data_IF_733557493287
#
_entry.id   IF_733557493287
#
_cell.length_a   1.000
_cell.length_b   1.000
_cell.length_c   1.000
_cell.angle_alpha   90.00
_cell.angle_beta   90.00
_cell.angle_gamma   90.00
#
_symmetry.space_group_name_H-M   'P 1'
#
loop_
_entity.id
_entity.type
_entity.pdbx_description
1 polymer ?
#
# COMPACT_ATOMS: atom_id res chain seq x y z
N UNK A 1 0.10 11.59 -17.63
CA UNK A 1 -0.33 11.43 -16.18
C UNK A 1 0.72 10.73 -15.28
N UNK A 2 0.77 11.42 -14.58
CA UNK A 2 1.74 11.25 -13.07
C UNK A 2 1.48 9.76 -12.39
N UNK A 3 2.74 9.14 -11.94
CA UNK A 3 2.45 7.63 -11.38
C UNK A 3 1.36 7.76 -10.03
N UNK A 4 1.43 8.94 -9.50
CA UNK A 4 0.55 9.52 -8.46
C UNK A 4 -0.88 9.53 -8.95
N UNK A 5 -1.15 9.76 -10.08
CA UNK A 5 -2.27 10.10 -10.62
C UNK A 5 -3.18 8.23 -10.74
N UNK A 6 -2.31 7.56 -11.77
CA UNK A 6 -1.98 6.50 -12.43
C UNK A 6 -2.56 5.35 -10.88
N UNK A 7 -2.23 5.47 -9.80
CA UNK A 7 -2.55 4.57 -8.58
C UNK A 7 -3.15 5.80 -7.50
N UNK A 8 -4.03 6.44 -8.33
CA UNK A 8 -5.02 7.12 -7.27
C UNK A 8 -4.07 7.50 -5.41
N UNK A 9 -3.39 7.92 -5.75
CA UNK A 9 -2.54 8.83 -4.61
C UNK A 9 -2.53 9.92 -3.96
N UNK A 10 -3.91 10.10 -3.13
CA UNK A 10 -4.15 11.32 -2.77
C UNK A 10 -3.57 12.03 -1.04
N UNK A 11 -2.91 11.15 -0.60
CA UNK A 11 -2.27 11.63 0.44
C UNK A 11 -0.95 11.04 0.45
N UNK A 12 0.63 11.62 1.22
CA UNK A 12 1.70 10.63 1.36
C UNK A 12 1.96 10.89 3.10
N UNK A 13 2.64 9.59 3.18
CA UNK A 13 3.10 8.53 2.62
C UNK A 13 1.53 7.65 2.16
N UNK A 14 1.63 6.76 1.50
CA UNK A 14 0.59 5.72 1.15
C UNK A 14 1.61 4.42 1.11
N UNK A 15 0.76 3.44 1.65
CA UNK A 15 1.46 2.18 1.27
C UNK A 15 0.23 1.55 0.05
N UNK A 16 0.66 0.76 -1.02
CA UNK A 16 -0.19 0.14 -1.27
C UNK A 16 0.59 -1.06 -2.02
N UNK A 17 -0.31 -2.35 -1.60
CA UNK A 17 0.13 -3.76 -1.67
C UNK A 17 -0.51 -4.71 -2.81
N UNK A 18 0.68 -5.08 -3.77
CA UNK A 18 0.14 -5.52 -5.61
C UNK A 18 0.61 -7.07 -4.86
N UNK A 19 -0.78 -8.24 -5.59
CA UNK A 19 -0.07 -9.84 -5.88
C UNK A 19 -0.95 -9.92 -7.37
N UNK A 20 -0.27 -10.67 -7.88
CA UNK A 20 -0.53 -11.07 -9.63
C UNK A 20 -0.86 -9.88 -10.46
N UNK A 21 -0.37 -8.55 -9.74
CA UNK A 21 -0.86 -7.41 -11.00
C UNK A 21 -1.90 -6.63 -10.22
N UNK A 22 -2.65 -7.20 -9.31
CA UNK A 22 -3.91 -5.96 -8.61
C UNK A 22 -3.43 -5.67 -7.63
N UNK A 23 -3.78 -4.43 -6.89
CA UNK A 23 -3.93 -3.97 -5.83
C UNK A 23 -5.08 -4.68 -4.91
N UNK A 24 -4.69 -5.22 -3.90
CA UNK A 24 -5.05 -6.08 -2.86
C UNK A 24 -5.13 -5.30 -1.47
N UNK A 25 -4.21 -4.54 -0.74
CA UNK A 25 -4.90 -3.70 0.38
C UNK A 25 -3.83 -2.21 0.00
N UNK A 26 -4.21 -1.59 0.93
CA UNK A 26 -3.73 0.18 1.02
C UNK A 26 -3.93 0.82 1.96
N UNK A 27 -2.71 1.77 2.69
CA UNK A 27 -3.06 2.57 3.62
C UNK A 27 -2.45 3.31 3.39
N UNK A 28 -3.22 4.63 4.16
CA UNK A 28 -2.30 6.16 4.18
C UNK A 28 -2.47 6.02 5.44
N UNK A 29 -0.62 7.28 5.75
CA UNK A 29 -0.37 7.18 6.82
C UNK A 29 1.42 6.45 6.81
N UNK A 30 2.04 6.73 7.58
CA UNK A 30 3.46 6.38 7.87
C UNK A 30 3.09 5.14 9.00
N UNK A 31 3.43 4.50 8.66
CA UNK A 31 3.53 2.60 9.85
C UNK A 31 4.94 2.28 9.84
N UNK A 32 5.34 2.07 10.84
CA UNK A 32 6.69 1.38 11.51
C UNK A 32 7.03 0.36 10.74
N UNK A 33 8.48 -0.39 10.82
CA UNK A 33 8.89 -1.32 10.03
C UNK A 33 8.20 -2.69 10.30
N UNK A 34 7.88 -3.13 11.79
CA UNK A 34 7.15 -4.29 12.02
C UNK A 34 5.72 -4.02 11.75
N UNK A 35 5.18 -2.91 11.90
CA UNK A 35 3.59 -2.78 11.81
C UNK A 35 3.46 -3.11 9.96
N UNK A 36 4.90 -2.03 8.86
CA UNK A 36 4.22 -3.30 7.63
C UNK A 36 4.72 -4.14 7.18
N UNK A 37 5.24 -4.92 8.07
CA UNK A 37 5.33 -6.33 7.76
C UNK A 37 4.14 -7.42 8.34
N UNK A 38 3.37 -6.93 9.50
CA UNK A 38 2.55 -7.61 9.92
C UNK A 38 1.45 -7.19 9.15
N UNK A 39 1.19 -5.77 8.65
CA UNK A 39 0.18 -5.64 7.78
C UNK A 39 0.36 -6.09 6.57
N UNK A 40 1.49 -6.39 5.93
CA UNK A 40 1.08 -7.37 4.69
C UNK A 40 0.89 -8.73 4.84
N UNK A 41 1.64 -9.12 5.75
CA UNK A 41 0.69 -11.01 6.26
C UNK A 41 -0.28 -10.90 6.35
N UNK A 42 -1.38 -9.87 7.15
CA UNK A 42 -2.78 -9.88 7.08
C UNK A 42 -3.51 -10.19 5.85
N UNK A 43 -2.73 -9.71 4.97
CA UNK A 43 -3.48 -9.29 3.48
C UNK A 43 -3.00 -10.74 2.27
N UNK A 44 -1.97 -11.36 2.79
CA UNK A 44 -1.31 -12.56 2.02
C UNK A 44 -0.97 -13.67 2.30
N UNK A 45 -2.39 -13.74 3.19
CA UNK A 45 -3.13 -15.43 3.65
C UNK A 45 -2.98 -16.20 2.56
#
# INVERSE_FOLDING_TARGET
QGLGQRFNIRSIPTLALFRNGREVARQAGAMGAADIVRWTRSHLG
#
